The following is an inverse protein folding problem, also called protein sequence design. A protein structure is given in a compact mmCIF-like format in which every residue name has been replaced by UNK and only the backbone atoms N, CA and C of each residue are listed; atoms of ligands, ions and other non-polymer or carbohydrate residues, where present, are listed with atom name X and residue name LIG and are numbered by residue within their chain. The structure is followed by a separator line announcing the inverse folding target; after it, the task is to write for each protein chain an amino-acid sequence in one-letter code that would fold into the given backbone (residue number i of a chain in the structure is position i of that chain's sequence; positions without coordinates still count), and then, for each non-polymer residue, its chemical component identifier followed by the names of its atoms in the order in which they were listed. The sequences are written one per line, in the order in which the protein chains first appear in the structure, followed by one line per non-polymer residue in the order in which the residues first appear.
data_IF_037626910485
#
_entry.id   IF_037626910485
#
_cell.length_a   1.000
_cell.length_b   1.000
_cell.length_c   1.000
_cell.angle_alpha   90.00
_cell.angle_beta   90.00
_cell.angle_gamma   90.00
#
_symmetry.space_group_name_H-M   'P 1'
#
loop_
_entity.id
_entity.type
_entity.pdbx_description
1 polymer ?
#
# COMPACT_ATOMS: atom_id res chain seq x y z
N UNK A 1 0.73 12.21 -13.02
CA UNK A 1 2.44 11.86 -12.62
C UNK A 1 2.48 10.94 -10.90
N UNK A 2 3.49 10.32 -11.11
CA UNK A 2 3.47 9.10 -10.28
C UNK A 2 4.01 9.84 -9.33
N UNK A 3 3.98 9.36 -8.09
CA UNK A 3 4.70 10.16 -6.53
C UNK A 3 6.01 8.86 -6.53
N UNK A 4 7.26 9.36 -6.21
CA UNK A 4 7.75 8.45 -5.54
C UNK A 4 8.04 7.97 -4.33
N UNK A 5 7.12 7.68 -3.63
CA UNK A 5 6.75 7.08 -2.09
C UNK A 5 5.81 6.22 -3.26
N UNK A 6 4.86 6.38 -3.96
CA UNK A 6 4.15 4.95 -4.16
C UNK A 6 4.70 4.13 -5.30
N UNK A 7 5.61 5.01 -6.19
CA UNK A 7 6.50 4.34 -6.88
C UNK A 7 7.09 3.32 -5.70
N UNK A 8 8.20 3.53 -5.34
CA UNK A 8 8.80 2.68 -3.87
C UNK A 8 7.86 1.90 -3.38
N UNK A 9 7.03 1.96 -2.92
CA UNK A 9 5.96 0.82 -2.57
C UNK A 9 5.54 0.04 -3.47
N UNK A 10 5.16 0.33 -4.76
CA UNK A 10 5.00 -0.43 -5.88
C UNK A 10 5.71 -1.56 -6.04
N UNK A 11 7.17 -0.60 -6.33
CA UNK A 11 8.19 -1.99 -6.36
C UNK A 11 8.59 -2.71 -5.61
N UNK A 12 8.31 -2.60 -4.23
CA UNK A 12 8.29 -3.36 -3.25
C UNK A 12 7.18 -4.44 -3.20
N UNK A 13 6.45 -4.40 -3.48
CA UNK A 13 5.14 -5.12 -3.65
C UNK A 13 5.48 -6.02 -4.87
N UNK A 14 5.63 -5.72 -5.50
CA UNK A 14 5.85 -6.51 -7.38
C UNK A 14 7.26 -7.49 -6.68
N UNK A 15 8.06 -6.76 -6.75
CA UNK A 15 9.47 -7.62 -6.47
C UNK A 15 9.41 -8.88 -5.18
N UNK A 16 8.12 -8.52 -4.05
CA UNK A 16 7.94 -9.12 -3.08
C UNK A 16 9.25 -8.84 -1.73
N UNK A 17 9.43 -7.83 -1.64
CA UNK A 17 10.58 -7.41 -1.29
C UNK A 17 10.10 -6.76 0.28
N UNK A 18 10.28 -7.74 1.57
CA UNK A 18 9.35 -7.47 2.72
C UNK A 18 9.91 -6.35 3.56
N UNK A 19 11.19 -6.40 3.47
CA UNK A 19 12.19 -5.44 4.30
C UNK A 19 11.83 -3.22 3.56
N UNK A 20 11.53 -4.10 2.49
CA UNK A 20 11.63 -2.42 1.56
C UNK A 20 10.17 -2.13 1.90
N UNK A 21 9.21 -2.98 1.60
CA UNK A 21 8.02 -2.40 1.88
C UNK A 21 7.07 -2.10 3.46
N UNK A 22 8.02 -2.85 4.02
CA UNK A 22 7.76 -2.51 5.58
C UNK A 22 8.63 -0.91 6.11
N UNK A 23 10.18 -1.11 5.45
CA UNK A 23 10.61 0.39 5.74
C UNK A 23 9.86 1.50 5.05
N UNK A 24 8.80 1.40 4.92
CA UNK A 24 8.18 2.76 4.13
C UNK A 24 6.95 3.71 4.76
N UNK A 25 6.70 2.05 5.85
CA UNK A 25 5.28 2.74 6.91
C UNK A 25 6.26 3.24 8.25
N UNK A 26 5.73 4.08 8.71
CA UNK A 26 6.20 4.95 10.18
C UNK A 26 5.64 4.20 11.39
N UNK A 27 6.70 3.92 12.53
CA UNK A 27 6.54 3.14 13.60
C UNK A 27 4.98 2.85 14.27
N UNK A 28 4.48 4.59 14.05
CA UNK A 28 2.91 4.29 14.61
C UNK A 28 1.86 4.34 13.25
N UNK A 29 2.45 4.07 12.53
CA UNK A 29 1.01 3.69 10.92
C UNK A 29 0.37 2.50 11.21
N UNK A 30 -1.02 3.45 10.45
CA UNK A 30 -2.16 1.99 10.57
C UNK A 30 -2.60 1.75 8.85
N UNK A 31 -2.70 0.35 9.21
CA UNK A 31 -3.07 0.05 7.92
C UNK A 31 -4.41 -0.41 7.42
N UNK A 32 -5.23 0.29 6.87
CA UNK A 32 -6.32 -1.04 6.43
C UNK A 32 -6.42 -1.54 5.76
N UNK A 33 -5.99 -2.89 5.65
CA UNK A 33 -5.75 -3.46 4.15
C UNK A 33 -6.69 -4.18 3.38
N UNK A 34 -7.01 -4.40 2.05
CA UNK A 34 -8.05 -4.85 1.32
C UNK A 34 -8.39 -6.35 1.91
N UNK A 35 -7.34 -6.51 1.87
CA UNK A 35 -7.34 -8.50 2.86
C UNK A 35 -7.25 -8.91 3.69
N UNK A 36 -7.15 -7.85 4.85
CA UNK A 36 -7.61 -7.91 6.26
C UNK A 36 -8.81 -7.54 6.93
N UNK A 37 -9.41 -8.26 7.71
CA UNK A 37 -10.77 -8.00 8.14
C UNK A 37 -10.45 -6.86 9.14
N UNK A 38 -9.71 -6.56 10.10
CA UNK A 38 -9.24 -5.32 10.80
C UNK A 38 -7.83 -4.51 10.54
N UNK A 39 -8.22 -3.30 11.49
CA UNK A 39 -7.16 -2.86 11.09
C UNK A 39 -5.54 -3.14 11.80
N UNK A 40 -4.81 -3.16 10.94
CA UNK A 40 -3.38 -3.38 11.55
C UNK A 40 -2.34 -2.08 11.93
N UNK A 41 -2.44 -2.41 13.47
CA UNK A 41 -2.13 -1.19 14.30
C UNK A 41 -0.88 -1.11 15.05
N UNK A 42 0.01 -2.04 14.46
CA UNK A 42 1.40 -2.07 14.93
C UNK A 42 2.02 -2.63 13.82
N UNK A 43 3.52 -2.20 13.76
CA UNK A 43 4.52 -2.45 12.97
C UNK A 43 4.73 -4.14 12.49
N UNK A 44 4.25 -5.00 13.65
CA UNK A 44 4.31 -6.18 13.30
C UNK A 44 3.16 -7.10 12.82
N UNK A 45 2.14 -6.25 13.47
CA UNK A 45 0.70 -6.58 12.18
C UNK A 45 1.20 -6.15 10.48
N UNK A 46 1.36 -5.58 10.60
CA UNK A 46 2.19 -4.48 9.10
C UNK A 46 2.73 -5.61 8.38
N UNK A 47 3.79 -6.20 8.92
CA UNK A 47 5.00 -7.11 8.75
C UNK A 47 4.29 -8.33 8.01
N UNK A 48 3.48 -8.49 9.20
CA UNK A 48 2.78 -10.05 9.32
C UNK A 48 2.29 -10.14 7.94
N UNK A 49 1.18 -8.87 7.37
CA UNK A 49 0.28 -9.08 6.63
C UNK A 49 1.01 -9.33 5.54
N UNK A 50 2.17 -8.59 5.37
CA UNK A 50 2.72 -8.62 3.96
C UNK A 50 3.35 -9.87 3.66
N UNK A 51 4.28 -9.95 4.53
CA UNK A 51 4.92 -11.74 4.77
C UNK A 51 3.99 -12.66 4.45
N UNK A 52 2.70 -12.77 4.73
CA UNK A 52 1.63 -13.68 4.68
C UNK A 52 1.41 -13.09 2.89
N UNK A 53 1.06 -12.09 2.47
CA UNK A 53 0.78 -11.26 1.55
C UNK A 53 1.95 -12.37 0.23
N UNK A 54 2.74 -11.73 -0.07
CA UNK A 54 4.14 -12.30 -0.64
C UNK A 54 4.14 -13.82 -0.94
N UNK A 55 3.66 -14.71 0.45
CA UNK A 55 3.54 -16.24 0.12
C UNK A 55 2.64 -16.30 -0.94
N UNK A 56 1.88 -16.00 -1.67
CA UNK A 56 1.05 -16.00 -2.87
C UNK A 56 1.96 -15.51 -4.34
N UNK A 57 2.28 -15.95 -5.15
CA UNK A 57 3.19 -16.22 -6.26
C UNK A 57 3.39 -14.91 -7.16
N UNK A 58 1.56 -14.73 -7.42
CA UNK A 58 1.37 -14.04 -7.91
C UNK A 58 0.87 -12.53 -7.37
N UNK A 59 1.01 -12.27 -6.19
CA UNK A 59 0.62 -10.94 -5.38
C UNK A 59 1.79 -10.18 -6.04
N UNK A 60 0.94 -8.80 -6.47
CA UNK A 60 1.46 -7.53 -7.05
C UNK A 60 0.01 -6.57 -6.98
N UNK A 61 0.79 -5.39 -7.12
CA UNK A 61 -0.06 -4.58 -7.60
C UNK A 61 0.47 -3.62 -9.03
N UNK A 62 -1.25 -3.03 -9.69
CA UNK A 62 -0.58 -2.11 -10.88
C UNK A 62 -1.11 -0.95 -10.33
N UNK A 63 -0.77 0.31 -10.26
CA UNK A 63 -1.33 1.76 -10.05
C UNK A 63 -2.06 2.27 -10.98
N UNK A 64 -3.17 3.22 -10.95
CA UNK A 64 -3.42 3.85 -11.99
C UNK A 64 -3.45 5.19 -11.40
N UNK A 65 -1.84 5.69 -12.02
CA UNK A 65 -1.80 7.17 -11.18
C UNK A 65 -2.41 8.38 -11.81
N UNK A 66 -3.22 8.10 -13.24
CA UNK A 66 -4.07 9.36 -14.24
C UNK A 66 -5.41 9.03 -12.78
N UNK A 67 -5.50 8.32 -11.77
CA UNK A 67 -6.98 8.60 -10.94
C UNK A 67 -6.37 8.97 -9.42
N UNK A 68 -5.12 9.73 -9.53
CA UNK A 68 -4.61 9.77 -8.22
C UNK A 68 -4.99 11.69 -8.23
N UNK A 69 -5.47 11.75 -6.76
CA UNK A 69 -5.54 12.90 -6.35
C UNK A 69 -4.59 13.30 -5.58
N UNK A 70 -3.97 14.47 -5.06
CA UNK A 70 -2.95 15.11 -3.98
C UNK A 70 -3.72 16.34 -3.08
N UNK A 71 -3.62 16.10 -1.86
CA UNK A 71 -3.92 17.40 -1.03
C UNK A 71 -2.51 17.69 -0.51
N UNK A 72 -1.95 18.64 -0.32
CA UNK A 72 -0.91 19.06 -0.02
C UNK A 72 -2.15 20.07 1.79
N UNK A 73 -1.41 19.23 2.76
CA UNK A 73 -2.28 19.56 4.09
C UNK A 73 -0.96 20.86 5.18
N UNK A 74 -0.05 20.50 4.62
CA UNK A 74 1.07 20.79 5.76
C UNK A 74 1.95 21.11 4.76
N UNK A 75 3.60 21.52 4.81
CA UNK A 75 4.65 21.95 4.72
C UNK A 75 5.25 20.47 4.14
N UNK A 76 5.11 19.14 5.03
CA UNK A 76 5.14 17.89 4.66
C UNK A 76 3.94 16.67 4.72
N UNK A 77 3.15 17.17 4.97
CA UNK A 77 1.94 16.44 5.25
C UNK A 77 1.16 15.84 4.07
N UNK A 78 0.65 15.18 3.16
CA UNK A 78 0.14 15.17 1.89
C UNK A 78 -0.56 14.19 2.25
N UNK A 79 -1.74 14.12 1.45
CA UNK A 79 -3.37 12.95 1.45
C UNK A 79 -3.56 12.81 -0.70
N UNK A 80 -3.07 11.69 -0.53
CA UNK A 80 -3.16 10.55 -1.69
C UNK A 80 -3.86 9.47 -1.87
N UNK A 81 -4.70 9.88 -3.23
CA UNK A 81 -5.99 8.89 -3.36
C UNK A 81 -6.10 8.62 -4.46
N UNK A 82 -6.56 7.34 -5.22
CA UNK A 82 -6.84 7.01 -5.91
C UNK A 82 -7.27 5.39 -6.18
N UNK A 83 -6.72 5.15 -7.20
CA UNK A 83 -7.01 3.45 -7.74
C UNK A 83 -5.89 3.25 -7.75
N UNK A 84 -6.30 1.45 -7.23
CA UNK A 84 -5.41 0.36 -8.21
C UNK A 84 -5.99 -0.77 -8.20
N UNK A 85 -5.08 -1.68 -8.70
CA UNK A 85 -5.51 -2.85 -8.78
C UNK A 85 -5.07 -4.33 -8.49
N UNK A 86 -4.83 -4.92 -7.17
CA UNK A 86 -4.22 -5.85 -6.78
C UNK A 86 -4.38 -6.93 -7.80
N UNK A 87 -3.12 -7.88 -7.75
CA UNK A 87 -2.94 -9.08 -8.37
C UNK A 87 -2.73 -10.33 -7.40
N UNK A 88 -3.40 -11.28 -7.44
CA UNK A 88 -3.23 -12.67 -6.99
C UNK A 88 -3.32 -14.14 -7.60
N UNK A 89 -3.11 -15.54 -7.37
CA UNK A 89 -2.83 -16.33 -7.49
C UNK A 89 -4.18 -17.15 -6.39
N UNK A 90 -5.52 -17.63 -7.38
CA UNK A 90 -6.66 -18.08 -6.80
C UNK A 90 -6.43 -19.57 -7.70
N UNK A 91 -6.57 -20.74 -6.84
CA UNK A 91 -6.53 -21.93 -7.49
C UNK A 91 -5.65 -22.15 -9.27
N UNK A 92 -4.36 -21.32 -8.59
CA UNK A 92 -3.79 -22.05 -10.27
C UNK A 92 -4.23 -20.37 -11.14
N UNK A 93 -4.76 -19.55 -10.74
CA UNK A 93 -5.53 -18.69 -11.93
C UNK A 93 -5.43 -17.23 -11.34
N UNK A 94 -4.50 -16.26 -12.09
CA UNK A 94 -4.71 -14.54 -11.94
C UNK A 94 -6.12 -14.62 -11.71
N UNK A 95 -6.30 -14.16 -10.64
CA UNK A 95 -7.61 -12.75 -10.04
C UNK A 95 -6.69 -11.42 -9.93
N UNK A 96 -7.60 -10.80 -10.51
CA UNK A 96 -7.25 -9.03 -10.19
C UNK A 96 -8.99 -8.65 -9.46
N UNK A 97 -7.84 -7.54 -8.55
CA UNK A 97 -9.29 -7.00 -7.30
C UNK A 97 -8.99 -5.51 -7.44
N UNK A 98 -9.61 -5.06 -8.39
CA UNK A 98 -10.20 -3.36 -8.55
C UNK A 98 -10.32 -2.96 -7.00
N UNK A 99 -9.13 -1.79 -6.49
CA UNK A 99 -9.34 -1.53 -5.05
C UNK A 99 -9.47 0.12 -5.26
N UNK A 100 -9.94 0.99 -4.04
CA UNK A 100 -9.28 2.56 -4.39
C UNK A 100 -8.42 2.09 -3.09
N UNK A 101 -7.44 3.70 -2.76
CA UNK A 101 -6.65 3.83 -1.80
C UNK A 101 -6.56 4.98 -1.63
N UNK A 102 -5.79 5.25 0.07
CA UNK A 102 -5.24 6.67 0.80
C UNK A 102 -4.09 6.16 1.21
N UNK A 103 -3.44 7.46 1.05
CA UNK A 103 -1.94 7.41 1.81
C UNK A 103 -2.08 8.96 2.66
N UNK A 104 -1.52 8.71 3.75
CA UNK A 104 -1.32 10.25 4.59
C UNK A 104 0.35 10.13 4.44
N UNK A 105 0.78 10.60 3.77
CA UNK A 105 2.69 10.77 3.71
C UNK A 105 2.95 12.22 4.33
N UNK A 106 3.43 11.19 5.16
CA UNK A 106 4.99 12.70 6.17
C UNK A 106 6.10 12.29 5.36
N UNK A 107 6.68 13.82 4.81
CA UNK A 107 7.90 13.65 4.38
C UNK A 107 9.14 13.83 4.87
N UNK A 108 8.80 14.32 5.99
CA UNK A 108 9.63 14.63 7.31
C UNK A 108 10.20 13.20 7.96
N UNK A 109 9.61 12.49 8.14
CA UNK A 109 9.96 11.22 8.68
C UNK A 109 10.60 10.15 7.46
N UNK A 110 11.52 9.28 7.99
CA UNK A 110 12.12 8.55 6.34
C UNK A 110 11.49 7.27 6.66
N UNK A 111 10.49 7.13 7.60
CA UNK A 111 9.22 5.81 7.19
C UNK A 111 7.85 6.60 6.49
N UNK A 112 7.81 7.45 5.94
CA UNK A 112 7.00 8.31 5.54
C UNK A 112 5.42 8.10 5.45
N UNK A 113 5.32 6.74 5.04
CA UNK A 113 3.74 6.67 5.08
C UNK A 113 3.27 6.38 6.60
N UNK A 114 2.09 7.27 6.98
CA UNK A 114 1.84 7.12 8.34
C UNK A 114 0.40 6.72 8.46
N UNK A 115 -0.60 6.42 7.73
CA UNK A 115 -1.23 5.81 6.99
C UNK A 115 -1.89 5.19 5.91
N UNK A 116 -2.19 4.17 5.70
CA UNK A 116 -2.87 3.78 4.01
C UNK A 116 -4.45 2.78 4.49
N UNK A 117 -4.89 3.02 3.85
CA UNK A 117 -6.34 2.94 3.52
C UNK A 117 -6.71 2.44 2.36
N UNK A 118 -7.33 0.72 2.16
CA UNK A 118 -7.39 0.27 1.20
C UNK A 118 -8.71 -0.40 1.00
N UNK A 119 -9.36 -0.41 -0.13
CA UNK A 119 -10.23 -1.27 0.05
C UNK A 119 -10.92 -1.52 -1.39
N UNK A 120 -11.21 -2.48 -1.59
CA UNK A 120 -11.85 -3.22 -2.64
C UNK A 120 -13.08 -2.38 -3.59
N UNK A 121 -13.29 -2.18 -4.64
CA UNK A 121 -14.35 -1.51 -5.07
C UNK A 121 -15.63 -1.84 -4.93
N UNK A 122 -16.88 -1.08 -4.64
CA UNK A 122 -18.17 -1.62 -4.61
C UNK A 122 -18.45 -2.62 -5.52
#
# INVERSE_FOLDING_TARGET
MAHPILEKWSNAVNSHNLEEVFSLYHSEAVLVATFSPNPLTSKDLIKDYFENLFTNPRAGVIFDFDSMSTQDLADNLQIMSGLYTFLKEENGVEVKVPARFTYVIDNSQEQPIAHHHSSQLP
#
